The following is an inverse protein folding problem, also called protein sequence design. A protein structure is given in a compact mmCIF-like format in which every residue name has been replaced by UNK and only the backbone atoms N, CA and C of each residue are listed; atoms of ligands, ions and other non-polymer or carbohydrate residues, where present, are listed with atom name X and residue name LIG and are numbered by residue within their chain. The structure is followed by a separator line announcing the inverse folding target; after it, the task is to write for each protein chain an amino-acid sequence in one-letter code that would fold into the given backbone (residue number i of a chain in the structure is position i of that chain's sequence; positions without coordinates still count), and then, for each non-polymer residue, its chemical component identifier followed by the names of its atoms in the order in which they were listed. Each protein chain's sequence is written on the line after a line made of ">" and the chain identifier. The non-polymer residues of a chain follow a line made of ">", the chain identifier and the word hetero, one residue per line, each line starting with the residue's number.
data_IF_169209330143
#
_entry.id   IF_169209330143
#
_cell.length_a   1.000
_cell.length_b   1.000
_cell.length_c   1.000
_cell.angle_alpha   90.00
_cell.angle_beta   90.00
_cell.angle_gamma   90.00
#
_symmetry.space_group_name_H-M   'P 1'
#
loop_
_entity.id
_entity.type
_entity.pdbx_description
1 polymer ?
#
# COMPACT_ATOMS: atom_id res chain seq x y z
N UNK A 1 -13.11 -24.16 -6.48
CA UNK A 1 -12.92 -22.12 -6.94
C UNK A 1 -12.76 -21.32 -7.88
N UNK A 2 -13.49 -20.56 -8.05
CA UNK A 2 -13.93 -19.62 -9.36
C UNK A 2 -12.54 -19.87 -10.19
N UNK A 3 -13.09 -19.85 -11.07
CA UNK A 3 -11.56 -19.70 -12.61
C UNK A 3 -11.67 -18.41 -13.03
N UNK A 4 -10.26 -18.20 -13.26
CA UNK A 4 -9.77 -16.37 -13.12
C UNK A 4 -8.65 -16.80 -14.36
N UNK A 5 -9.12 -15.54 -15.34
CA UNK A 5 -8.30 -15.41 -16.85
C UNK A 5 -7.64 -14.33 -16.51
N UNK A 6 -6.09 -14.62 -16.76
CA UNK A 6 -4.73 -13.70 -16.65
C UNK A 6 -4.20 -12.88 -18.34
N UNK A 7 -4.11 -12.20 -18.55
CA UNK A 7 -3.41 -11.62 -19.50
C UNK A 7 -2.42 -11.07 -19.31
N UNK A 8 -1.32 -11.12 -19.87
CA UNK A 8 0.29 -11.41 -19.97
C UNK A 8 0.78 -11.37 -21.52
N UNK A 9 1.22 -10.36 -21.79
CA UNK A 9 1.97 -9.67 -22.94
C UNK A 9 1.03 -10.04 -24.09
N UNK A 10 -0.54 -9.93 -24.23
CA UNK A 10 -1.29 -9.99 -24.74
C UNK A 10 -1.58 -11.82 -24.98
N UNK A 11 -1.48 -12.84 -24.22
CA UNK A 11 -1.96 -13.82 -24.28
C UNK A 11 -3.15 -13.87 -22.63
N UNK A 12 -3.87 -14.54 -23.12
CA UNK A 12 -4.71 -14.83 -21.75
C UNK A 12 -4.72 -16.55 -21.34
N UNK A 13 -3.85 -16.53 -20.00
CA UNK A 13 -4.22 -17.61 -19.54
C UNK A 13 -5.34 -18.38 -18.35
N UNK A 14 -5.83 -19.26 -18.72
CA UNK A 14 -7.01 -19.48 -17.56
C UNK A 14 -6.43 -20.04 -16.32
N UNK A 15 -6.72 -20.01 -15.38
CA UNK A 15 -6.68 -20.43 -14.11
C UNK A 15 -7.82 -21.28 -13.71
N UNK A 16 -7.84 -22.67 -13.04
CA UNK A 16 -8.72 -23.30 -12.33
C UNK A 16 -9.45 -24.13 -13.41
N UNK A 17 -10.12 -25.39 -13.17
CA UNK A 17 -10.98 -26.09 -13.56
C UNK A 17 -12.23 -25.63 -14.88
N UNK A 18 -11.72 -25.69 -16.23
CA UNK A 18 -12.65 -25.41 -16.75
C UNK A 18 -13.95 -25.97 -16.59
N UNK A 19 -15.34 -24.73 -16.90
CA UNK A 19 -16.75 -25.45 -16.12
C UNK A 19 -17.09 -24.71 -15.32
N UNK A 20 -18.52 -24.81 -15.18
CA UNK A 20 -19.18 -24.28 -14.23
C UNK A 20 -18.94 -24.91 -12.86
N UNK A 21 -17.60 -24.04 -12.19
CA UNK A 21 -18.15 -24.74 -11.08
C UNK A 21 -18.43 -23.96 -10.21
N UNK A 22 -19.53 -24.59 -9.42
CA UNK A 22 -20.51 -23.99 -8.38
C UNK A 22 -19.83 -22.85 -7.55
N UNK A 23 -20.29 -21.89 -7.62
CA UNK A 23 -19.73 -21.00 -6.86
C UNK A 23 -19.70 -21.09 -4.99
N UNK A 24 -18.74 -21.49 -4.45
CA UNK A 24 -19.47 -21.34 -2.65
C UNK A 24 -19.85 -20.27 -2.15
N UNK A 25 -21.11 -20.54 -2.09
CA UNK A 25 -22.25 -19.67 -1.47
C UNK A 25 -21.43 -18.78 0.24
N UNK A 26 -20.96 -20.05 0.83
CA UNK A 26 -19.85 -20.26 1.59
C UNK A 26 -18.75 -19.20 1.90
N UNK A 27 -18.23 -18.33 2.71
CA UNK A 27 -16.92 -17.60 2.98
C UNK A 27 -16.16 -19.09 3.16
N UNK A 28 -14.63 -18.70 3.12
CA UNK A 28 -13.39 -19.58 3.16
C UNK A 28 -12.30 -18.75 4.35
N UNK A 29 -12.25 -19.29 5.27
CA UNK A 29 -10.71 -18.81 6.08
C UNK A 29 -10.00 -19.72 5.93
N UNK A 30 -8.66 -19.03 6.89
CA UNK A 30 -7.49 -19.77 7.05
C UNK A 30 -7.83 -20.38 8.54
N UNK A 31 -7.00 -21.11 8.72
CA UNK A 31 -7.01 -21.80 9.80
C UNK A 31 -7.31 -20.79 11.05
N UNK A 32 -7.60 -20.52 12.20
CA UNK A 32 -7.58 -19.77 13.45
C UNK A 32 -8.67 -18.06 12.65
N UNK A 33 -9.10 -18.43 11.50
CA UNK A 33 -10.34 -17.31 10.91
C UNK A 33 -9.77 -15.67 10.32
N UNK A 34 -8.11 -15.65 10.51
CA UNK A 34 -7.90 -14.30 10.44
C UNK A 34 -7.85 -13.70 9.42
N UNK A 35 -7.80 -14.53 8.07
CA UNK A 35 -8.24 -13.71 6.68
C UNK A 35 -9.12 -14.40 6.23
N UNK A 36 -10.45 -14.45 5.04
CA UNK A 36 -11.38 -14.37 4.62
C UNK A 36 -11.54 -14.28 3.33
N UNK A 37 -11.58 -15.43 2.47
CA UNK A 37 -11.85 -15.17 1.21
C UNK A 37 -13.32 -15.04 1.02
N UNK A 38 -13.99 -14.38 0.25
CA UNK A 38 -15.19 -13.92 -0.21
C UNK A 38 -15.15 -13.97 -1.30
N UNK A 39 -16.00 -15.31 -2.17
CA UNK A 39 -16.27 -15.33 -3.84
C UNK A 39 -17.33 -14.25 -3.95
N UNK A 40 -17.66 -14.03 -5.46
CA UNK A 40 -18.32 -13.25 -5.95
C UNK A 40 -19.93 -13.27 -5.41
N UNK A 41 -20.09 -14.38 -5.53
CA UNK A 41 -21.54 -14.77 -4.72
C UNK A 41 -21.95 -14.94 -3.56
N UNK A 42 -20.81 -14.95 -2.79
CA UNK A 42 -20.41 -15.58 -1.02
C UNK A 42 -20.79 -13.67 -1.07
N UNK A 43 -20.12 -12.77 -1.70
CA UNK A 43 -19.92 -10.89 -1.31
C UNK A 43 -21.40 -10.51 -1.74
N UNK A 44 -22.18 -11.19 -2.68
CA UNK A 44 -23.40 -10.91 -3.05
C UNK A 44 -24.61 -10.95 -2.40
N UNK A 45 -24.57 -11.76 -1.41
CA UNK A 45 -25.52 -11.93 -0.35
C UNK A 45 -25.05 -11.30 0.91
N UNK A 46 -24.34 -10.64 0.85
CA UNK A 46 -23.89 -9.63 2.15
C UNK A 46 -25.07 -8.33 2.12
N UNK A 47 -25.46 -7.98 3.19
CA UNK A 47 -26.41 -6.69 3.55
C UNK A 47 -25.52 -5.16 2.48
N UNK A 48 -26.23 -4.90 1.79
CA UNK A 48 -25.99 -3.67 0.62
C UNK A 48 -25.85 -2.52 1.63
N UNK A 49 -25.33 -1.85 2.48
CA UNK A 49 -25.55 -0.01 2.87
C UNK A 49 -24.83 0.80 2.34
N UNK A 50 -25.42 1.98 2.43
CA UNK A 50 -25.00 3.38 2.31
C UNK A 50 -24.32 4.09 3.23
N UNK A 51 -22.64 4.06 3.26
CA UNK A 51 -22.39 4.30 4.53
C UNK A 51 -22.27 6.27 4.39
N UNK A 52 -21.95 6.95 5.35
CA UNK A 52 -22.40 8.40 5.33
C UNK A 52 -20.67 9.29 5.04
N UNK A 53 -20.41 9.59 4.25
CA UNK A 53 -19.27 10.07 3.81
C UNK A 53 -19.38 11.36 4.83
N UNK A 54 -17.70 11.92 5.31
CA UNK A 54 -17.05 13.20 5.71
C UNK A 54 -16.39 13.24 5.05
N UNK A 55 -15.81 15.31 4.54
CA UNK A 55 -15.14 15.45 4.48
C UNK A 55 -13.19 15.42 5.26
N UNK A 56 -12.24 14.88 4.94
CA UNK A 56 -11.48 14.53 5.53
C UNK A 56 -10.08 15.67 4.93
N UNK A 57 -10.04 17.15 5.40
CA UNK A 57 -9.17 18.31 5.30
C UNK A 57 -7.94 17.83 5.27
N UNK A 58 -6.70 17.18 4.27
CA UNK A 58 -5.41 17.86 4.63
C UNK A 58 -4.77 18.65 4.33
N UNK A 59 -4.62 20.11 4.97
CA UNK A 59 -4.16 21.30 5.24
C UNK A 59 -2.82 21.66 5.18
N UNK A 60 -2.20 21.99 4.18
CA UNK A 60 -0.65 21.97 3.68
C UNK A 60 -0.39 23.42 4.64
N UNK A 61 0.60 22.72 5.98
CA UNK A 61 1.06 23.95 6.68
C UNK A 61 2.73 23.53 6.55
N UNK A 62 3.45 23.28 5.61
CA UNK A 62 4.81 23.73 4.88
C UNK A 62 4.80 24.60 5.24
N UNK A 63 6.54 25.03 5.26
CA UNK A 63 7.16 26.17 5.37
C UNK A 63 6.77 27.37 4.23
N UNK A 64 6.73 26.53 2.92
CA UNK A 64 6.00 27.27 1.30
C UNK A 64 4.61 27.94 1.96
N UNK A 65 3.56 27.26 2.62
CA UNK A 65 2.61 27.70 2.68
C UNK A 65 2.15 28.83 3.65
N UNK A 66 3.18 29.71 4.64
CA UNK A 66 2.94 30.47 5.70
C UNK A 66 1.95 31.57 5.36
N UNK A 67 1.79 32.40 3.90
CA UNK A 67 1.53 32.93 3.39
C UNK A 67 -0.05 32.68 3.03
N UNK A 68 -0.52 31.57 2.98
CA UNK A 68 -1.47 30.74 2.32
C UNK A 68 -2.86 30.35 3.79
N UNK A 69 -2.75 30.38 4.79
CA UNK A 69 -3.94 30.15 5.83
C UNK A 69 -5.24 30.85 5.51
N UNK A 70 -4.92 31.99 5.55
CA UNK A 70 -6.17 32.90 5.32
C UNK A 70 -7.01 32.35 3.88
N UNK A 71 -6.18 32.07 2.69
CA UNK A 71 -6.74 31.56 1.52
C UNK A 71 -7.58 30.06 1.47
N UNK A 72 -6.69 29.59 2.46
CA UNK A 72 -7.13 27.85 2.34
C UNK A 72 -8.40 27.84 3.21
N UNK A 73 -8.39 28.84 4.62
CA UNK A 73 -9.25 29.42 5.11
C UNK A 73 -10.88 29.39 4.46
N UNK A 74 -10.63 30.48 3.45
CA UNK A 74 -11.75 31.18 2.59
C UNK A 74 -12.29 29.85 1.44
N UNK A 75 -11.06 28.58 0.59
CA UNK A 75 -11.65 27.66 -0.41
C UNK A 75 -12.15 26.73 0.76
N UNK A 76 -11.10 26.10 2.05
CA UNK A 76 -12.42 25.32 2.65
C UNK A 76 -14.28 25.83 3.04
N UNK A 77 -13.70 26.90 3.61
CA UNK A 77 -14.96 27.36 3.86
C UNK A 77 -16.38 27.68 2.61
N UNK A 78 -15.83 27.98 1.34
CA UNK A 78 -16.37 27.69 0.36
C UNK A 78 -16.85 26.54 -0.48
N UNK A 79 -15.79 25.65 -0.31
CA UNK A 79 -16.50 23.95 -0.23
C UNK A 79 -17.28 23.37 0.55
N UNK A 80 -17.34 23.42 1.70
CA UNK A 80 -18.38 23.44 2.64
C UNK A 80 -19.92 23.90 2.40
N UNK A 81 -19.99 25.02 2.06
CA UNK A 81 -21.21 25.68 1.62
C UNK A 81 -21.74 25.42 0.47
N UNK A 82 -20.88 24.29 -0.82
CA UNK A 82 -21.40 24.27 -1.66
C UNK A 82 -21.65 22.58 -2.01
N UNK A 83 -20.96 22.10 -0.85
CA UNK A 83 -21.41 20.97 -0.64
C UNK A 83 -21.60 20.44 0.56
N UNK A 84 -22.55 19.43 0.45
CA UNK A 84 -23.87 19.11 1.72
C UNK A 84 -22.75 17.60 2.07
N UNK A 85 -22.51 17.61 3.28
CA UNK A 85 -21.96 16.92 4.01
C UNK A 85 -22.64 16.14 4.92
N UNK A 86 -23.10 14.59 5.28
CA UNK A 86 -24.16 14.27 6.32
C UNK A 86 -23.22 13.90 7.43
N UNK A 87 -22.26 14.28 7.50
CA UNK A 87 -21.34 14.50 9.08
C UNK A 87 -20.66 15.57 8.80
N UNK A 88 -19.73 15.52 10.24
CA UNK A 88 -18.91 16.98 10.25
C UNK A 88 -17.41 16.70 9.71
N UNK A 89 -16.92 17.42 8.76
CA UNK A 89 -15.67 18.03 8.79
C UNK A 89 -14.74 17.20 9.64
N UNK A 90 -13.34 16.75 9.11
CA UNK A 90 -12.23 16.67 9.70
C UNK A 90 -10.92 16.95 9.27
N UNK A 91 -10.02 17.20 10.55
CA UNK A 91 -9.24 18.07 9.44
C UNK A 91 -7.95 17.84 10.25
N UNK A 92 -6.62 17.40 9.36
CA UNK A 92 -5.43 17.32 9.54
C UNK A 92 -4.54 18.65 9.36
N UNK A 93 -3.53 18.99 9.93
CA UNK A 93 -2.50 19.87 9.85
C UNK A 93 -0.97 18.98 9.13
N UNK A 94 -0.56 19.25 7.79
CA UNK A 94 0.05 18.33 7.05
C UNK A 94 1.27 19.31 6.97
N UNK A 95 2.01 18.69 7.45
CA UNK A 95 3.85 19.51 7.07
C UNK A 95 4.45 17.70 7.28
N UNK A 96 5.99 18.01 7.43
CA UNK A 96 6.81 16.90 7.77
C UNK A 96 5.75 15.43 8.43
N UNK A 97 4.90 16.58 9.27
CA UNK A 97 4.14 15.52 10.19
C UNK A 97 2.43 15.46 9.87
N UNK A 98 1.72 14.45 10.09
CA UNK A 98 0.45 14.75 9.93
C UNK A 98 -0.29 15.00 11.72
N UNK A 99 -0.80 15.94 11.73
CA UNK A 99 -1.47 16.90 13.35
C UNK A 99 -2.99 16.70 12.97
N UNK A 100 -3.66 15.72 13.85
CA UNK A 100 -5.19 15.66 13.78
C UNK A 100 -5.95 16.79 14.43
N UNK A 101 -6.52 18.04 14.03
CA UNK A 101 -6.94 18.76 14.86
C UNK A 101 -8.21 17.99 15.22
N UNK A 102 -8.54 18.23 16.84
CA UNK A 102 -9.46 17.14 17.78
C UNK A 102 -10.63 17.49 16.94
N UNK A 103 -12.03 16.78 17.13
CA UNK A 103 -13.13 16.75 16.98
C UNK A 103 -13.34 17.90 17.78
N UNK A 104 -14.33 18.80 17.43
CA UNK A 104 -14.95 19.47 18.00
C UNK A 104 -14.50 20.66 18.02
N UNK A 105 -12.87 21.16 17.99
CA UNK A 105 -11.93 22.19 17.90
C UNK A 105 -12.90 22.95 16.74
N UNK A 106 -12.05 24.41 17.02
CA UNK A 106 -11.94 25.65 15.70
C UNK A 106 -11.22 24.90 14.82
N UNK A 107 -11.22 24.61 13.83
CA UNK A 107 -10.08 24.27 13.05
C UNK A 107 -9.17 25.20 12.43
N UNK A 108 -9.93 26.76 11.89
CA UNK A 108 -9.47 28.02 11.57
C UNK A 108 -8.28 28.49 12.86
N UNK A 109 -8.88 28.13 13.97
CA UNK A 109 -7.94 28.57 15.33
C UNK A 109 -6.93 27.74 15.25
N UNK A 110 -6.91 26.59 15.66
CA UNK A 110 -6.08 25.58 15.31
C UNK A 110 -5.04 25.95 14.11
N UNK A 111 -5.04 25.95 13.00
CA UNK A 111 -4.57 26.42 11.38
C UNK A 111 -3.86 27.82 12.03
N UNK A 112 -4.12 28.89 12.30
CA UNK A 112 -3.67 30.46 12.39
C UNK A 112 -2.67 29.86 13.44
N UNK A 113 -2.82 28.72 15.01
CA UNK A 113 -1.74 28.87 15.86
C UNK A 113 -0.54 27.82 15.61
N UNK A 114 -0.82 27.07 14.02
CA UNK A 114 0.00 26.17 14.22
C UNK A 114 1.23 26.67 13.00
N UNK A 115 2.30 26.41 13.61
CA UNK A 115 3.75 27.01 13.08
C UNK A 115 4.04 26.00 11.69
N UNK A 116 4.15 26.70 10.49
CA UNK A 116 4.39 26.00 9.18
C UNK A 116 6.18 25.70 9.01
N UNK A 117 6.49 24.94 8.57
CA UNK A 117 7.52 24.29 8.77
C UNK A 117 7.81 23.54 8.03
N UNK A 118 9.34 22.76 7.52
CA UNK A 118 9.48 21.91 6.61
C UNK A 118 8.24 21.42 5.48
N UNK A 119 8.47 20.54 4.82
CA UNK A 119 7.93 19.90 3.06
C UNK A 119 6.55 19.46 3.43
N UNK A 120 5.54 19.12 2.29
CA UNK A 120 4.47 18.57 2.94
C UNK A 120 4.38 16.95 2.71
N UNK A 121 4.13 16.12 3.83
CA UNK A 121 4.59 14.63 3.53
C UNK A 121 3.36 13.83 3.44
N UNK A 122 2.58 14.52 2.19
CA UNK A 122 1.24 14.08 2.20
C UNK A 122 0.80 12.31 2.51
N UNK A 123 1.64 11.50 1.76
CA UNK A 123 1.52 10.47 1.87
C UNK A 123 1.28 9.39 3.29
N UNK A 124 2.09 10.15 4.15
CA UNK A 124 1.73 9.81 5.72
C UNK A 124 0.26 10.18 5.95
N UNK A 125 0.20 11.18 5.59
CA UNK A 125 -1.56 11.99 5.78
C UNK A 125 -2.33 11.14 5.36
N UNK A 126 -2.11 10.40 3.92
CA UNK A 126 -2.99 9.88 3.73
C UNK A 126 -3.43 8.39 4.12
N UNK A 127 -2.04 7.64 4.19
CA UNK A 127 -1.88 6.16 4.70
C UNK A 127 -2.71 5.92 5.86
N UNK A 128 -2.37 7.19 6.56
CA UNK A 128 -2.86 7.21 8.38
C UNK A 128 -4.20 7.65 8.81
N UNK A 129 -4.68 8.20 7.58
CA UNK A 129 -6.07 8.43 7.67
C UNK A 129 -6.97 7.08 7.20
N UNK A 130 -6.06 6.35 6.08
CA UNK A 130 -6.88 5.00 5.29
C UNK A 130 -6.72 3.67 6.68
N UNK A 131 -5.30 3.85 6.97
CA UNK A 131 -5.55 2.81 7.82
C UNK A 131 -6.14 2.70 9.46
N UNK A 132 -6.36 4.04 9.88
CA UNK A 132 -7.20 4.28 10.84
C UNK A 132 -8.86 4.15 10.29
N UNK A 133 -9.37 4.44 9.28
CA UNK A 133 -10.89 3.90 8.44
C UNK A 133 -10.64 2.44 8.41
N UNK A 134 -9.61 1.40 8.24
CA UNK A 134 -9.53 -0.12 7.94
C UNK A 134 -9.79 0.06 9.08
N UNK A 135 -8.91 0.25 10.32
CA UNK A 135 -8.91 -0.76 11.62
C UNK A 135 -9.87 0.03 12.59
N UNK A 136 -10.76 1.00 11.95
CA UNK A 136 -11.97 1.67 12.92
C UNK A 136 -13.34 1.28 11.66
N UNK A 137 -13.42 0.19 11.55
CA UNK A 137 -14.85 0.46 10.16
C UNK A 137 -16.21 0.80 11.54
N UNK A 138 -16.59 1.81 10.22
CA UNK A 138 -17.64 2.70 10.97
C UNK A 138 -19.01 3.11 9.98
N UNK A 139 -20.23 3.44 9.99
CA UNK A 139 -20.99 3.72 9.25
C UNK A 139 -21.04 5.24 8.45
N UNK A 140 -19.80 5.38 9.04
CA UNK A 140 -19.32 7.08 8.17
C UNK A 140 -17.55 6.74 7.33
N UNK A 141 -17.39 7.38 6.54
CA UNK A 141 -16.33 6.95 5.57
C UNK A 141 -15.51 8.39 5.03
N UNK A 142 -13.88 8.72 5.24
CA UNK A 142 -13.78 9.88 4.72
C UNK A 142 -13.54 10.02 3.34
N UNK A 143 -13.69 11.19 2.71
CA UNK A 143 -13.54 11.89 1.23
C UNK A 143 -11.95 12.32 1.89
N UNK A 144 -11.15 12.00 1.28
CA UNK A 144 -10.23 12.83 1.43
C UNK A 144 -10.21 14.19 0.50
N UNK A 145 -9.85 15.43 1.18
CA UNK A 145 -9.72 16.74 0.25
C UNK A 145 -8.14 17.41 0.81
N UNK A 146 -7.28 17.35 -0.35
CA UNK A 146 -6.24 17.78 0.20
C UNK A 146 -6.06 19.33 -0.72
N UNK A 147 -5.70 20.04 0.67
CA UNK A 147 -5.51 21.60 0.42
C UNK A 147 -4.34 22.39 0.16
N UNK A 148 -3.93 22.18 -1.13
CA UNK A 148 -2.42 23.01 -1.47
C UNK A 148 -2.41 23.66 -2.72
N UNK A 149 -1.87 25.21 -2.64
CA UNK A 149 -0.81 25.28 -4.09
C UNK A 149 -0.82 24.87 -5.12
N UNK A 150 0.03 23.35 -4.81
CA UNK A 150 0.49 22.38 -5.92
C UNK A 150 0.54 21.10 -5.17
N UNK A 151 0.10 20.46 -5.61
CA UNK A 151 0.56 18.88 -5.35
C UNK A 151 1.44 18.57 -5.56
N UNK A 152 2.44 18.75 -6.80
CA UNK A 152 3.31 18.63 -7.20
C UNK A 152 4.48 18.96 -6.31
N UNK A 153 4.28 20.05 -5.64
CA UNK A 153 4.64 20.40 -4.13
C UNK A 153 4.93 19.58 -2.86
N UNK A 154 4.15 18.57 -2.80
CA UNK A 154 4.09 17.58 -1.85
C UNK A 154 5.05 16.32 -2.22
N UNK A 155 4.81 15.53 -0.92
CA UNK A 155 6.09 14.05 -0.97
C UNK A 155 4.56 13.02 -0.80
N UNK A 156 4.35 12.81 -2.17
CA UNK A 156 3.03 12.12 -2.59
C UNK A 156 3.57 10.78 -3.50
N UNK A 157 2.89 9.70 -2.56
CA UNK A 157 2.81 8.24 -3.32
C UNK A 157 2.18 8.10 -4.35
N UNK A 158 2.87 7.00 -4.99
CA UNK A 158 2.73 6.58 -6.59
C UNK A 158 0.84 6.29 -6.94
N UNK A 159 0.46 5.64 -5.48
CA UNK A 159 -0.69 5.04 -5.33
C UNK A 159 -0.65 4.54 -3.64
N UNK A 160 -2.22 4.13 -3.40
CA UNK A 160 -2.54 3.80 -2.13
C UNK A 160 -2.97 2.07 -1.89
N UNK A 161 -2.48 1.71 -3.31
CA UNK A 161 -3.84 0.21 -3.74
C UNK A 161 -3.54 -0.49 -3.07
N UNK A 162 -2.66 -0.53 -2.04
CA UNK A 162 -2.40 -1.63 -0.35
C UNK A 162 -3.29 -1.31 0.40
N UNK A 163 -3.97 -0.10 0.71
CA UNK A 163 -5.07 0.33 1.60
C UNK A 163 -6.53 0.35 0.75
N UNK A 164 -6.71 0.12 -0.40
CA UNK A 164 -8.48 -0.31 -1.25
C UNK A 164 -9.31 -0.73 -0.23
N UNK A 165 -9.28 -1.76 0.90
CA UNK A 165 -10.48 -1.94 1.54
C UNK A 165 -10.68 -0.56 2.75
N UNK A 166 -9.82 0.59 2.88
CA UNK A 166 -10.30 1.55 3.37
C UNK A 166 -11.25 2.06 2.82
N UNK A 167 -11.16 2.40 1.31
CA UNK A 167 -12.15 3.30 0.30
C UNK A 167 -12.66 2.45 -0.76
N UNK A 168 -13.75 1.64 -0.08
CA UNK A 168 -14.57 1.15 -0.67
C UNK A 168 -15.43 1.84 -1.71
N UNK A 169 -15.97 2.54 -1.55
CA UNK A 169 -16.62 3.60 -1.90
C UNK A 169 -16.23 3.74 -3.36
N UNK A 170 -14.90 4.53 -3.26
CA UNK A 170 -14.48 5.26 -4.65
C UNK A 170 -13.15 5.16 -4.40
N UNK A 171 -12.21 5.02 -5.80
CA UNK A 171 -10.89 5.45 -5.84
C UNK A 171 -10.52 6.56 -5.58
N UNK A 172 -11.09 8.06 -5.47
CA UNK A 172 -11.18 8.90 -6.06
C UNK A 172 -10.62 10.18 -4.43
N UNK A 173 -9.57 10.73 -4.04
CA UNK A 173 -9.09 11.54 -3.52
C UNK A 173 -9.37 13.34 -4.35
N UNK A 174 -9.91 14.12 -3.49
CA UNK A 174 -10.02 15.85 -3.78
C UNK A 174 -8.83 16.08 -3.42
N UNK A 175 -8.26 17.27 -4.27
CA UNK A 175 -7.60 18.67 -4.22
C UNK A 175 -8.21 19.55 -4.62
N UNK A 176 -8.40 20.78 -3.57
CA UNK A 176 -9.10 21.64 -3.66
C UNK A 176 -7.57 22.94 -3.64
N UNK A 177 -7.66 23.20 -5.37
CA UNK A 177 -6.38 24.06 -5.15
C UNK A 177 -6.75 25.84 -5.25
N UNK A 178 -5.91 26.37 -6.21
CA UNK A 178 -5.78 27.94 -6.10
C UNK A 178 -7.27 28.35 -6.61
N UNK A 179 -7.81 29.20 -6.41
CA UNK A 179 -9.00 29.98 -7.16
C UNK A 179 -9.73 28.89 -6.01
N UNK A 180 -10.21 27.97 -5.36
CA UNK A 180 -11.16 27.18 -4.40
C UNK A 180 -11.71 25.94 -5.49
N UNK A 181 -10.75 25.44 -7.09
CA UNK A 181 -11.19 24.94 -8.07
C UNK A 181 -10.78 23.61 -7.35
N UNK A 182 -11.89 22.60 -7.79
CA UNK A 182 -11.81 21.08 -7.23
C UNK A 182 -11.26 19.84 -8.25
N UNK A 183 -10.31 19.41 -8.04
CA UNK A 183 -10.12 18.28 -8.98
C UNK A 183 -9.90 16.69 -8.19
N UNK A 184 -10.33 16.03 -8.95
CA UNK A 184 -10.76 14.78 -8.52
C UNK A 184 -9.20 13.98 -8.92
N UNK A 185 -8.75 13.06 -7.79
CA UNK A 185 -7.16 12.39 -7.71
C UNK A 185 -7.30 10.73 -7.83
N UNK A 186 -6.79 9.74 -8.39
CA UNK A 186 -6.89 8.50 -7.53
C UNK A 186 -6.34 7.84 -6.49
N UNK A 187 -6.63 7.47 -5.64
CA UNK A 187 -5.76 6.72 -4.88
C UNK A 187 -5.45 5.00 -5.22
N UNK A 188 -6.33 4.47 -6.46
CA UNK A 188 -5.50 3.64 -6.62
C UNK A 188 -4.35 3.21 -8.02
N UNK A 189 -4.02 4.27 -8.61
CA UNK A 189 -3.67 4.34 -9.39
C UNK A 189 -3.09 6.15 -10.16
N UNK A 190 -1.53 6.16 -9.84
CA UNK A 190 -0.76 7.24 -10.60
C UNK A 190 -1.77 8.63 -9.67
N UNK A 191 -1.61 8.91 -8.38
CA UNK A 191 -2.00 9.80 -7.55
C UNK A 191 -1.67 11.19 -7.65
N UNK A 192 -0.52 11.23 -8.41
CA UNK A 192 -0.13 12.44 -9.35
C UNK A 192 -0.69 12.82 -10.27
N UNK A 193 -1.72 12.30 -11.03
CA UNK A 193 -2.23 12.78 -12.25
C UNK A 193 -3.94 12.95 -11.88
N UNK A 194 -4.57 14.12 -12.25
CA UNK A 194 -5.82 14.60 -12.31
C UNK A 194 -6.76 13.64 -12.95
N UNK A 195 -7.72 13.03 -12.63
CA UNK A 195 -8.93 12.06 -13.41
C UNK A 195 -9.86 12.94 -14.22
N UNK A 196 -10.59 11.97 -15.25
CA UNK A 196 -11.49 12.68 -16.16
C UNK A 196 -12.21 13.22 -15.15
N UNK A 197 -12.88 14.36 -15.69
CA UNK A 197 -13.79 15.10 -14.55
C UNK A 197 -15.50 14.64 -14.45
N UNK A 198 -16.05 13.61 -15.20
CA UNK A 198 -16.95 12.43 -14.87
C UNK A 198 -17.27 11.86 -13.73
N UNK A 199 -15.22 11.51 -13.06
CA UNK A 199 -15.13 11.06 -11.42
C UNK A 199 -15.56 11.92 -10.65
N UNK A 200 -15.41 13.29 -10.40
CA UNK A 200 -15.59 14.29 -9.91
C UNK A 200 -17.00 13.79 -8.91
N UNK A 201 -18.30 13.29 -9.62
CA UNK A 201 -19.62 13.19 -9.20
C UNK A 201 -19.64 11.88 -8.79
N UNK A 202 -19.08 10.46 -8.51
CA UNK A 202 -19.00 9.42 -8.06
C UNK A 202 -18.42 9.49 -6.84
N UNK A 203 -17.44 10.28 -6.28
CA UNK A 203 -16.91 10.20 -4.83
C UNK A 203 -17.93 10.02 -3.56
N UNK A 204 -19.23 10.25 -3.92
CA UNK A 204 -19.92 10.36 -2.72
C UNK A 204 -20.86 9.56 -2.10
N UNK A 205 -20.94 8.58 -3.64
CA UNK A 205 -22.67 7.90 -3.59
C UNK A 205 -22.89 6.36 -3.65
N UNK A 206 -21.34 5.51 -3.75
CA UNK A 206 -21.35 3.99 -4.13
C UNK A 206 -21.79 3.54 -3.12
N UNK A 207 -22.88 2.31 -3.07
CA UNK A 207 -23.15 1.41 -1.58
C UNK A 207 -22.14 0.40 -1.42
N UNK A 208 -21.93 0.11 -0.14
CA UNK A 208 -20.96 -1.35 -0.03
C UNK A 208 -21.35 -2.26 0.55
N UNK A 209 -20.83 -3.50 0.67
CA UNK A 209 -21.02 -4.93 0.99
C UNK A 209 -20.42 -4.42 2.30
N UNK A 210 -21.85 -4.79 3.63
CA UNK A 210 -21.06 -4.92 4.80
C UNK A 210 -20.55 -6.08 5.55
N UNK A 211 -19.80 -6.63 5.82
CA UNK A 211 -18.93 -7.89 6.99
C UNK A 211 -18.71 -7.76 8.01
N UNK A 212 -19.26 -8.75 8.66
CA UNK A 212 -19.89 -9.93 8.07
C UNK A 212 -21.59 -9.54 8.24
N UNK A 213 -21.71 -8.63 8.85
CA UNK A 213 -22.87 -7.94 8.67
C UNK A 213 -23.33 -6.88 9.12
N UNK A 214 -24.20 -6.04 9.13
CA UNK A 214 -24.67 -4.21 8.82
C UNK A 214 -25.02 -4.08 10.23
N UNK A 215 -24.93 -5.14 11.18
CA UNK A 215 -25.10 -4.36 12.31
C UNK A 215 -23.83 -3.99 13.17
N UNK A 216 -23.04 -5.43 12.84
CA UNK A 216 -21.47 -4.71 13.69
C UNK A 216 -20.38 -5.47 12.43
N UNK A 217 -20.56 -4.57 11.39
CA UNK A 217 -19.61 -4.56 10.01
C UNK A 217 -17.90 -4.36 10.89
N UNK A 218 -16.95 -5.67 10.46
CA UNK A 218 -15.58 -5.96 10.67
C UNK A 218 -14.91 -5.24 9.26
N UNK A 219 -15.93 -5.21 8.17
CA UNK A 219 -15.17 -4.83 7.03
C UNK A 219 -16.16 -4.10 6.33
N UNK A 220 -15.85 -2.96 5.19
CA UNK A 220 -16.80 -2.77 3.82
C UNK A 220 -16.33 -2.71 2.52
N UNK A 221 -17.06 -3.58 1.75
CA UNK A 221 -16.11 -3.96 0.44
C UNK A 221 -16.87 -3.34 -1.00
N UNK A 222 -16.34 -3.41 -1.88
CA UNK A 222 -17.30 -3.17 -2.86
C UNK A 222 -17.97 -3.75 -3.65
N UNK A 223 -18.85 -2.84 -3.77
CA UNK A 223 -20.10 -3.62 -4.65
C UNK A 223 -20.34 -3.90 -5.79
N UNK A 224 -18.98 -4.58 -6.72
CA UNK A 224 -18.67 -4.64 -8.10
C UNK A 224 -18.45 -6.50 -8.80
N UNK A 225 -19.40 -7.20 -8.33
CA UNK A 225 -19.34 -8.54 -8.29
C UNK A 225 -17.85 -9.12 -8.56
N UNK A 226 -16.73 -9.11 -8.09
CA UNK A 226 -15.83 -9.56 -7.83
C UNK A 226 -15.15 -10.34 -6.28
N UNK A 227 -15.00 -11.23 -6.11
CA UNK A 227 -14.46 -12.24 -4.90
C UNK A 227 -13.58 -10.60 -4.06
N UNK A 228 -13.36 -11.03 -3.21
CA UNK A 228 -12.42 -9.91 -2.18
C UNK A 228 -11.98 -10.91 -0.90
N UNK A 229 -10.81 -10.89 -0.36
CA UNK A 229 -10.14 -11.17 0.75
C UNK A 229 -9.85 -9.79 1.92
N UNK A 230 -10.44 -10.45 2.85
CA UNK A 230 -10.83 -9.65 4.15
C UNK A 230 -9.98 -10.16 5.23
N UNK A 231 -9.29 -9.09 6.12
CA UNK A 231 -8.77 -9.24 7.39
C UNK A 231 -9.45 -9.38 8.90
N UNK A 232 -10.15 -10.29 8.89
CA UNK A 232 -11.30 -10.66 10.62
C UNK A 232 -11.02 -9.43 11.41
N UNK A 233 -9.75 -9.66 12.26
CA UNK A 233 -9.26 -8.78 13.00
C UNK A 233 -7.78 -8.09 12.50
N UNK A 234 -8.32 -6.67 12.14
CA UNK A 234 -7.07 -6.13 11.00
C UNK A 234 -6.29 -5.57 12.33
N UNK A 235 -6.92 -5.36 13.72
CA UNK A 235 -5.93 -4.88 14.74
C UNK A 235 -5.08 -6.20 15.19
N UNK A 236 -5.59 -7.31 15.10
CA UNK A 236 -5.12 -8.35 15.98
C UNK A 236 -3.49 -8.53 15.44
N UNK A 237 -2.74 -9.61 16.12
CA UNK A 237 -1.30 -9.44 15.33
C UNK A 237 -1.33 -10.75 14.76
N UNK A 238 -0.48 -11.07 13.45
CA UNK A 238 -0.88 -11.78 12.74
C UNK A 238 -0.10 -13.12 12.91
N UNK A 239 -0.98 -14.08 12.62
CA UNK A 239 -0.16 -15.53 12.75
C UNK A 239 0.86 -16.05 12.16
N UNK A 240 2.01 -16.39 12.37
CA UNK A 240 2.64 -16.83 11.10
C UNK A 240 2.28 -18.47 11.27
N UNK A 241 2.42 -19.13 9.67
CA UNK A 241 1.77 -20.47 9.44
C UNK A 241 2.95 -21.40 9.83
N UNK A 242 2.44 -22.23 10.83
CA UNK A 242 3.86 -23.25 11.50
C UNK A 242 3.58 -24.40 10.57
N UNK A 243 2.26 -24.90 10.28
CA UNK A 243 2.05 -25.95 9.46
C UNK A 243 0.88 -26.15 8.33
N UNK A 244 1.28 -27.36 7.60
CA UNK A 244 0.68 -26.92 5.64
C UNK A 244 -0.62 -27.12 5.87
N UNK A 245 -1.53 -25.75 6.28
CA UNK A 245 -2.68 -25.46 5.77
C UNK A 245 -2.64 -25.53 4.23
N UNK A 246 -3.89 -26.30 3.64
CA UNK A 246 -3.76 -26.04 1.85
C UNK A 246 -2.55 -25.07 1.47
N UNK A 247 -1.94 -25.30 -0.02
CA UNK A 247 -1.14 -24.54 -0.45
C UNK A 247 -1.86 -23.18 -0.94
N UNK A 248 -3.92 -23.56 -0.99
CA UNK A 248 -4.65 -22.08 -1.38
C UNK A 248 -4.86 -21.70 0.08
N UNK A 249 -4.89 -22.24 1.39
CA UNK A 249 -4.99 -21.31 2.30
C UNK A 249 -3.68 -20.49 3.03
N UNK A 250 -2.25 -21.28 2.44
CA UNK A 250 -1.14 -20.40 2.47
C UNK A 250 -1.22 -19.14 1.88
N UNK A 251 -1.91 -19.30 0.40
CA UNK A 251 -1.98 -18.13 -0.28
C UNK A 251 -2.58 -17.39 0.54
N UNK A 252 -3.74 -17.36 1.06
CA UNK A 252 -5.06 -16.57 1.24
C UNK A 252 -4.21 -16.61 2.32
N UNK A 253 -3.78 -16.66 2.97
CA UNK A 253 -2.81 -16.26 4.92
C UNK A 253 -1.89 -15.47 4.16
N UNK A 254 -0.61 -15.67 3.04
CA UNK A 254 -0.05 -14.52 3.14
C UNK A 254 -0.73 -13.31 1.94
N UNK A 255 -1.66 -13.49 0.77
CA UNK A 255 -2.16 -12.04 0.67
C UNK A 255 -2.29 -11.38 2.14
N UNK A 256 -3.44 -11.79 2.98
CA UNK A 256 -3.34 -11.60 4.10
C UNK A 256 -2.76 -10.55 5.27
N UNK A 257 -1.42 -11.22 5.13
CA UNK A 257 -0.33 -10.77 5.69
C UNK A 257 0.49 -9.33 5.11
N UNK A 258 0.39 -9.44 3.67
CA UNK A 258 0.51 -8.64 2.89
C UNK A 258 -0.70 -6.76 2.68
N UNK A 259 -1.74 -7.15 3.23
CA UNK A 259 -2.41 -6.50 3.90
C UNK A 259 -2.75 -6.07 4.64
N UNK A 260 -1.96 -6.58 6.20
CA UNK A 260 -1.97 -6.25 7.58
C UNK A 260 -0.61 -5.55 7.76
N UNK A 261 1.03 -6.16 6.95
CA UNK A 261 1.63 -5.03 6.89
C UNK A 261 1.75 -3.62 6.35
N UNK A 262 0.96 -3.50 5.16
CA UNK A 262 0.28 -2.08 5.17
C UNK A 262 -0.19 -1.61 5.71
N UNK A 263 -1.27 -1.98 6.65
CA UNK A 263 -1.49 -1.17 8.22
C UNK A 263 -0.33 -1.42 9.34
N UNK A 264 0.40 -1.85 9.28
CA UNK A 264 1.02 -2.64 10.45
C UNK A 264 2.94 -2.48 10.31
N UNK A 265 3.66 -1.35 9.39
CA UNK A 265 4.76 -1.28 9.01
C UNK A 265 5.76 -2.25 10.57
N UNK A 266 5.54 -1.36 11.26
CA UNK A 266 6.50 -1.49 12.21
C UNK A 266 6.26 -2.99 13.15
N UNK A 267 5.01 -3.39 13.23
CA UNK A 267 4.82 -4.85 13.87
C UNK A 267 5.39 -5.87 13.14
N UNK A 268 5.57 -5.54 11.65
CA UNK A 268 5.56 -6.54 10.33
C UNK A 268 7.10 -6.99 10.31
N UNK A 269 7.95 -5.83 11.02
CA UNK A 269 9.31 -6.21 10.65
C UNK A 269 10.07 -7.07 11.32
N UNK A 270 9.07 -7.73 12.77
CA UNK A 270 9.36 -8.67 13.18
C UNK A 270 8.89 -10.36 13.18
N UNK A 271 7.75 -10.43 12.36
CA UNK A 271 7.17 -11.43 11.41
C UNK A 271 7.92 -11.45 9.91
N UNK A 272 8.50 -10.63 9.19
CA UNK A 272 8.90 -10.84 8.00
C UNK A 272 9.80 -11.78 7.64
N UNK A 273 10.81 -12.35 8.70
CA UNK A 273 11.20 -13.69 7.89
C UNK A 273 10.59 -14.74 7.87
N UNK A 274 9.56 -15.08 8.98
CA UNK A 274 8.56 -16.51 9.07
C UNK A 274 7.77 -16.24 7.67
N UNK A 275 7.58 -14.71 7.30
CA UNK A 275 6.18 -14.91 5.73
C UNK A 275 7.10 -15.16 4.54
N UNK A 276 8.27 -14.58 4.50
CA UNK A 276 9.56 -15.40 3.39
C UNK A 276 9.43 -16.22 3.21
N UNK A 277 10.28 -16.99 4.36
CA UNK A 277 10.42 -18.56 4.99
C UNK A 277 8.93 -19.37 4.12
N UNK A 278 7.65 -18.80 4.65
CA UNK A 278 6.26 -19.38 4.44
C UNK A 278 6.45 -19.46 2.74
N UNK A 279 6.50 -18.19 1.85
CA UNK A 279 6.70 -18.03 0.55
C UNK A 279 7.52 -18.92 0.11
N UNK A 280 8.39 -19.15 0.33
CA UNK A 280 9.75 -20.18 -0.52
C UNK A 280 9.05 -21.70 0.08
N UNK A 281 8.93 -21.90 1.10
CA UNK A 281 8.04 -23.20 1.33
C UNK A 281 6.81 -23.93 0.49
N UNK A 282 6.17 -23.10 0.46
CA UNK A 282 4.84 -23.08 -0.85
C UNK A 282 5.00 -22.82 -1.76
N UNK A 283 6.08 -22.28 -2.43
CA UNK A 283 6.82 -21.70 -3.74
C UNK A 283 5.57 -21.15 -4.44
N UNK A 284 4.77 -19.84 -3.51
CA UNK A 284 3.73 -18.79 -3.89
C UNK A 284 4.39 -17.62 -3.21
N UNK A 285 4.94 -17.12 -5.00
CA UNK A 285 5.26 -15.71 -4.89
C UNK A 285 4.26 -14.36 -4.22
N UNK A 286 4.89 -13.42 -3.33
CA UNK A 286 4.66 -12.46 -2.68
C UNK A 286 5.86 -11.33 -3.25
N UNK A 287 5.30 -10.24 -2.74
CA UNK A 287 6.18 -9.19 -3.30
C UNK A 287 7.23 -8.73 -2.77
N UNK A 288 7.73 -9.71 -1.27
CA UNK A 288 8.84 -9.75 -0.64
C UNK A 288 9.83 -11.24 -0.89
N UNK A 289 8.82 -11.71 -1.75
CA UNK A 289 10.15 -12.88 -2.40
C UNK A 289 9.99 -12.60 -4.20
N UNK A 290 9.36 -11.69 -4.73
CA UNK A 290 9.17 -11.42 -6.00
C UNK A 290 10.27 -10.85 -6.01
N UNK A 291 11.75 -11.95 -7.27
CA UNK A 291 12.81 -11.25 -7.51
C UNK A 291 13.05 -11.41 -9.19
N UNK A 292 13.25 -10.24 -10.24
CA UNK A 292 13.74 -10.72 -11.13
C UNK A 292 15.06 -12.09 -11.66
N UNK A 293 14.98 -12.59 -11.80
CA UNK A 293 15.68 -13.73 -12.09
C UNK A 293 16.10 -13.21 -13.60
N UNK A 294 17.66 -12.82 -13.55
CA UNK A 294 18.41 -12.46 -14.92
C UNK A 294 18.83 -13.56 -15.21
N UNK A 295 19.37 -13.48 -16.55
CA UNK A 295 19.53 -14.69 -17.51
C UNK A 295 20.86 -16.45 -17.76
N UNK A 296 21.45 -16.09 -16.89
CA UNK A 296 22.34 -17.25 -16.53
C UNK A 296 22.41 -18.15 -15.48
N UNK A 297 23.26 -19.21 -15.35
CA UNK A 297 22.96 -20.02 -14.68
C UNK A 297 23.88 -19.55 -13.31
N UNK A 298 24.51 -18.84 -13.30
CA UNK A 298 25.49 -18.36 -11.99
C UNK A 298 24.25 -17.54 -11.22
N UNK A 299 23.31 -16.77 -11.91
CA UNK A 299 22.84 -15.87 -10.70
C UNK A 299 21.28 -17.04 -10.32
N UNK A 300 21.14 -17.84 -10.93
CA UNK A 300 20.53 -19.13 -11.06
C UNK A 300 20.57 -19.30 -9.60
N UNK A 301 21.83 -20.14 -9.52
CA UNK A 301 22.63 -20.40 -8.48
C UNK A 301 22.70 -19.96 -6.88
N UNK A 302 23.29 -18.46 -7.40
CA UNK A 302 23.23 -17.72 -6.07
C UNK A 302 21.72 -17.35 -5.37
N UNK A 303 20.50 -17.22 -6.56
CA UNK A 303 19.43 -17.09 -5.96
C UNK A 303 19.14 -18.20 -4.94
N UNK A 304 19.60 -19.37 -5.67
CA UNK A 304 18.54 -20.77 -4.57
C UNK A 304 19.75 -20.71 -3.43
N UNK A 305 20.92 -20.45 -3.58
CA UNK A 305 21.87 -20.33 -2.09
C UNK A 305 21.79 -19.36 -0.91
N UNK A 306 20.80 -18.18 -1.82
CA UNK A 306 20.65 -17.47 -0.52
C UNK A 306 18.56 -17.81 0.15
N UNK A 307 18.32 -18.84 -1.21
CA UNK A 307 16.45 -18.87 -0.54
C UNK A 307 16.78 -19.73 0.52
N UNK A 308 18.05 -20.91 0.01
CA UNK A 308 18.60 -22.00 1.47
C UNK A 308 19.26 -21.39 2.65
N UNK A 309 19.76 -20.54 2.56
CA UNK A 309 20.52 -19.11 3.64
C UNK A 309 18.88 -18.67 4.49
N UNK A 310 18.35 -18.27 3.70
CA UNK A 310 17.24 -17.36 4.24
C UNK A 310 15.77 -18.51 5.07
N UNK A 311 16.22 -19.61 4.76
CA UNK A 311 15.17 -21.02 5.13
C UNK A 311 15.80 -21.40 6.46
N UNK A 312 17.26 -21.52 5.78
CA UNK A 312 18.19 -21.64 7.77
C UNK A 312 18.25 -20.87 8.61
N UNK A 313 17.90 -19.67 8.60
CA UNK A 313 18.23 -18.12 9.14
C UNK A 313 17.52 -18.53 10.43
N UNK A 314 17.56 -18.11 11.91
CA UNK A 314 17.00 -18.27 12.79
C UNK A 314 16.67 -17.10 13.25
N UNK A 315 15.96 -16.07 13.65
CA UNK A 315 15.11 -14.54 14.02
C UNK A 315 16.45 -14.65 15.73
N UNK A 316 16.40 -15.91 15.99
CA UNK A 316 16.82 -15.55 17.22
C UNK A 316 18.44 -15.38 17.55
N UNK A 317 19.37 -15.68 16.49
CA UNK A 317 20.67 -15.34 16.19
C UNK A 317 20.77 -14.07 15.26
N UNK A 318 20.34 -13.60 14.79
CA UNK A 318 20.78 -12.53 14.09
C UNK A 318 20.33 -11.52 14.75
N UNK A 319 19.43 -11.35 15.89
CA UNK A 319 20.06 -10.01 17.04
C UNK A 319 20.81 -9.51 17.64
N UNK A 320 22.15 -9.53 17.06
CA UNK A 320 23.16 -9.34 17.31
C UNK A 320 24.20 -8.38 16.15
N UNK A 321 23.55 -8.46 15.00
CA UNK A 321 24.09 -7.70 13.59
C UNK A 321 23.17 -6.73 14.02
N UNK A 322 23.52 -5.31 14.74
CA UNK A 322 22.65 -3.90 14.35
C UNK A 322 23.96 -2.93 13.65
N UNK A 323 23.57 -3.83 11.82
CA UNK A 323 24.71 -3.24 11.49
C UNK A 323 23.26 -2.57 10.35
N UNK A 324 23.48 -1.29 9.90
CA UNK A 324 22.64 -1.13 9.14
C UNK A 324 21.83 -1.61 7.79
N UNK A 325 20.18 -1.06 7.95
CA UNK A 325 19.64 -2.19 6.77
C UNK A 325 19.59 -1.70 5.51
N UNK A 326 20.51 -1.25 4.94
CA UNK A 326 21.42 -0.25 3.29
C UNK A 326 21.83 -1.33 3.24
N UNK A 327 22.30 -2.58 3.46
CA UNK A 327 23.03 -3.42 2.50
C UNK A 327 22.06 -4.27 1.63
N UNK A 328 21.41 -4.27 1.23
CA UNK A 328 20.92 -4.71 -0.12
C UNK A 328 21.03 -4.38 -1.24
N UNK A 329 21.75 -5.16 -2.23
CA UNK A 329 22.69 -4.60 -3.72
C UNK A 329 23.66 -4.74 -3.64
N UNK A 330 24.58 -5.25 -2.90
CA UNK A 330 25.97 -5.47 -3.63
C UNK A 330 26.13 -7.11 -4.17
N UNK A 331 26.05 -7.66 -5.17
CA UNK A 331 26.81 -8.60 -5.37
C UNK A 331 28.19 -8.72 -5.24
N UNK A 332 28.57 -9.45 -4.38
CA UNK A 332 29.95 -9.49 -4.00
C UNK A 332 31.07 -9.36 -5.48
N UNK A 333 31.27 -8.70 -5.63
CA UNK A 333 32.64 -8.23 -7.03
C UNK A 333 34.18 -8.75 -5.99
N UNK A 334 33.99 -8.88 -4.99
CA UNK A 334 35.26 -9.02 -4.04
C UNK A 334 36.52 -10.29 -4.23
N UNK A 335 35.84 -11.76 -4.63
CA UNK A 335 36.57 -12.74 -4.81
C UNK A 335 37.40 -12.48 -6.50
N UNK A 336 37.15 -11.82 -7.28
CA UNK A 336 37.87 -11.03 -8.59
C UNK A 336 38.74 -9.90 -8.49
N UNK A 337 38.45 -9.02 -7.53
CA UNK A 337 39.37 -7.68 -7.66
C UNK A 337 40.26 -7.73 -7.47
N UNK A 338 41.07 -8.96 -6.46
CA UNK A 338 42.64 -9.19 -6.98
C UNK A 338 42.83 -9.52 -7.88
N UNK A 339 42.10 -10.62 -8.05
CA UNK A 339 43.07 -11.36 -9.58
C UNK A 339 43.16 -10.05 -11.06
N UNK A 340 41.91 -9.36 -11.42
CA UNK A 340 41.58 -8.18 -12.35
C UNK A 340 42.98 -7.29 -11.48
N UNK A 341 43.36 -6.93 -10.61
CA UNK A 341 43.98 -6.06 -10.55
C UNK A 341 45.66 -6.49 -10.57
N UNK A 342 45.77 -7.82 -10.86
CA UNK A 342 46.95 -8.69 -10.68
C UNK A 342 47.13 -8.63 -12.69
N UNK A 343 45.57 -9.24 -13.11
CA UNK A 343 45.83 -8.52 -14.57
C UNK A 343 46.16 -7.20 -15.38
N UNK A 344 45.81 -6.61 -14.59
CA UNK A 344 45.53 -4.98 -15.26
C UNK A 344 47.45 -4.40 -14.61
N UNK A 345 48.12 -4.92 -13.81
CA UNK A 345 49.37 -4.32 -13.40
C UNK A 345 50.45 -5.78 -14.06
N UNK A 346 50.15 -6.85 -14.58
CA UNK A 346 50.86 -7.56 -15.63
C UNK A 346 50.43 -7.14 -17.67
N UNK A 347 49.24 -6.87 -17.46
CA UNK A 347 49.05 -6.39 -19.30
C UNK A 347 50.05 -4.56 -18.96
N UNK A 348 49.97 -3.66 -18.12
CA UNK A 348 50.66 -2.44 -17.59
C UNK A 348 52.28 -2.58 -17.68
N UNK A 349 52.46 -3.84 -17.11
CA UNK A 349 54.10 -4.09 -17.60
C UNK A 349 54.47 -4.50 -18.46
N UNK A 350 53.55 -5.06 -19.37
CA UNK A 350 54.35 -5.58 -20.79
C UNK A 350 54.12 -4.81 -21.45
N UNK A 351 53.37 -3.57 -21.13
CA UNK A 351 53.15 -2.57 -22.41
C UNK A 351 54.26 -1.32 -22.23
N UNK A 352 54.51 -1.24 -21.24
CA UNK A 352 55.78 -0.37 -20.92
C UNK A 352 57.30 -1.12 -20.98
N UNK A 353 56.84 -2.83 -21.20
CA UNK A 353 58.40 -3.11 -21.62
C UNK A 353 58.47 -3.33 -23.00
N UNK A 354 57.70 -2.98 -23.92
CA UNK A 354 57.40 -3.25 -25.40
C UNK A 354 58.50 -1.95 -25.66
N UNK A 355 59.35 -2.67 -26.52
CA UNK A 355 61.27 -1.65 -27.03
C UNK A 355 59.74 -0.98 -27.95
N UNK A 356 60.24 1.04 -27.84
CA UNK A 356 59.45 1.36 -29.06
C UNK A 356 60.63 1.14 -30.33
N UNK A 357 59.87 0.75 -30.73
CA UNK A 357 60.67 0.11 -32.43
C UNK A 357 60.18 2.18 -33.65
N UNK A 358 61.81 2.49 -33.36
CA UNK A 358 61.64 3.86 -34.02
C UNK A 358 62.00 3.92 -35.23
N UNK A 359 61.07 4.65 -36.04
CA UNK A 359 60.71 4.54 -37.84
C UNK A 359 60.15 6.22 -37.79
#
# INVERSE_FOLDING_TARGET
>A
KEPVELTIDGQTVALGRPGPVAASPAPVATPGGAVVYLSASAKQQLPLVQRRPYYHFLLDVSAAQKARKATYKQWVTQFLQQHESAAPARFTLVNTYATPVPVGADWQQQLDGFANAGGCYLTGAVQRTLAAAQLHPAASYPVLVVVTDSLAGTVLAPDFADLAPAYPESDAFLVLGPGGQTEAHSLRAASGKVMPQAANQEVVKAAVRAWPTAAQPQAYLPNDNRPSVVLSQPAAAFAVPTEAASRWQTGLLLRGYAQWQALHPAAADAQHLAFIQASFRSRLLTPLTAFLALENQAQKAALYRKQAQTLAANASLDTQETESPTAVTAVPLDDYAPWLLLLGLGLGSWWLRRPRLVG
#
